data_IF_830573596715
#
_entry.id   IF_830573596715
#
_cell.length_a   1.000
_cell.length_b   1.000
_cell.length_c   1.000
_cell.angle_alpha   90.00
_cell.angle_beta   90.00
_cell.angle_gamma   90.00
#
_symmetry.space_group_name_H-M   'P 1'
#
loop_
_entity.id
_entity.type
_entity.pdbx_description
1 polymer ?
#
# COMPACT_ATOMS: atom_id res chain seq x y z
N UNK A 1 3.03 22.61 -41.94
CA UNK A 1 3.54 21.83 -41.43
C UNK A 1 5.47 21.76 -41.05
N UNK A 2 5.97 21.68 -40.15
CA UNK A 2 7.30 21.47 -40.57
C UNK A 2 8.36 22.96 -40.12
N UNK A 3 7.45 23.65 -39.45
CA UNK A 3 8.58 25.15 -38.36
C UNK A 3 8.56 24.91 -36.94
N UNK A 4 8.36 23.39 -36.60
CA UNK A 4 8.96 22.86 -35.12
C UNK A 4 9.64 22.02 -34.45
N UNK A 5 10.67 21.80 -35.33
CA UNK A 5 11.78 21.12 -34.78
C UNK A 5 13.01 21.85 -34.33
N UNK A 6 13.36 21.61 -33.65
CA UNK A 6 15.09 22.03 -32.97
C UNK A 6 15.79 20.59 -32.90
N UNK A 7 16.76 20.54 -33.93
CA UNK A 7 17.74 19.24 -33.65
C UNK A 7 19.06 19.97 -32.85
N UNK A 8 19.86 18.93 -32.36
CA UNK A 8 20.92 19.36 -31.63
C UNK A 8 21.59 18.05 -32.42
N UNK A 9 23.26 18.27 -33.58
CA UNK A 9 24.32 17.35 -34.14
C UNK A 9 24.86 17.13 -32.90
N UNK A 10 25.45 15.78 -33.08
CA UNK A 10 26.95 15.51 -32.53
C UNK A 10 27.03 14.56 -33.70
N UNK A 11 28.69 15.40 -34.05
CA UNK A 11 29.52 14.73 -34.79
C UNK A 11 30.04 13.65 -34.42
N UNK A 12 30.33 12.32 -35.25
CA UNK A 12 31.94 11.62 -35.08
C UNK A 12 31.97 10.96 -36.37
N UNK A 13 33.14 11.08 -36.98
CA UNK A 13 33.41 10.30 -38.16
C UNK A 13 34.26 9.14 -37.36
N UNK A 14 34.14 8.08 -37.88
CA UNK A 14 34.99 7.37 -38.82
C UNK A 14 35.08 5.70 -39.43
N UNK A 15 35.95 5.76 -40.82
CA UNK A 15 35.79 4.81 -41.90
C UNK A 15 36.16 3.62 -41.14
N UNK A 16 35.69 2.38 -42.10
CA UNK A 16 36.44 1.72 -42.97
C UNK A 16 35.78 0.53 -43.56
N UNK A 17 36.00 0.57 -45.03
CA UNK A 17 35.50 -0.99 -45.32
C UNK A 17 36.22 -2.01 -45.42
N UNK A 18 36.53 -2.82 -46.51
CA UNK A 18 35.19 -3.67 -47.41
C UNK A 18 35.74 -4.98 -47.92
N UNK A 19 34.31 -6.00 -48.08
CA UNK A 19 34.93 -6.64 -49.31
C UNK A 19 33.44 -7.65 -49.63
N UNK A 20 33.68 -7.44 -51.09
CA UNK A 20 33.30 -8.75 -52.38
C UNK A 20 32.33 -9.34 -51.99
N UNK A 21 31.75 -9.65 -53.39
CA UNK A 21 30.49 -10.36 -53.89
C UNK A 21 31.07 -11.77 -54.73
N UNK A 22 30.48 -13.38 -55.32
CA UNK A 22 28.74 -12.60 -56.02
C UNK A 22 28.72 -13.90 -55.97
N UNK A 23 27.11 -13.95 -56.56
CA UNK A 23 26.98 -14.63 -57.41
C UNK A 23 25.65 -15.64 -57.12
N UNK A 24 24.83 -15.59 -58.26
CA UNK A 24 23.92 -16.99 -58.81
C UNK A 24 22.39 -17.10 -57.80
N UNK A 25 21.10 -16.58 -58.46
CA UNK A 25 19.94 -17.66 -58.89
C UNK A 25 19.24 -18.16 -58.42
N UNK A 26 18.04 -18.07 -57.62
CA UNK A 26 17.00 -18.58 -57.52
C UNK A 26 15.66 -18.32 -56.83
N UNK A 27 14.18 -17.98 -57.61
CA UNK A 27 13.24 -18.11 -57.31
C UNK A 27 12.76 -18.45 -55.69
N UNK A 28 12.29 -17.88 -54.90
CA UNK A 28 10.75 -18.11 -53.65
C UNK A 28 10.88 -17.01 -53.08
N UNK A 29 9.50 -16.48 -53.09
CA UNK A 29 8.68 -15.72 -51.93
C UNK A 29 9.11 -15.24 -50.64
N UNK A 30 9.38 -14.08 -50.02
CA UNK A 30 9.77 -13.98 -48.94
C UNK A 30 9.14 -12.38 -48.67
N UNK A 31 8.13 -12.92 -47.53
CA UNK A 31 7.54 -11.34 -47.27
C UNK A 31 8.81 -10.47 -46.95
N UNK A 32 8.64 -8.95 -47.06
CA UNK A 32 9.25 -7.89 -46.97
C UNK A 32 8.88 -7.39 -46.12
N UNK A 33 9.24 -7.71 -45.08
CA UNK A 33 9.48 -6.76 -42.94
C UNK A 33 9.79 -5.37 -43.86
N UNK A 34 9.06 -4.49 -43.59
CA UNK A 34 9.38 -2.96 -43.52
C UNK A 34 9.67 -3.10 -41.62
N UNK A 35 10.74 -3.08 -41.75
CA UNK A 35 11.49 -2.56 -40.33
C UNK A 35 10.78 -0.94 -39.99
N UNK A 36 9.36 -0.58 -39.73
CA UNK A 36 9.16 0.52 -39.25
C UNK A 36 10.23 0.50 -38.17
N UNK A 37 11.23 1.27 -37.52
CA UNK A 37 11.92 1.75 -36.51
C UNK A 37 10.84 2.59 -35.89
N UNK A 38 10.23 1.91 -34.76
CA UNK A 38 9.18 2.58 -33.89
C UNK A 38 10.19 3.41 -32.77
N UNK A 39 10.53 4.85 -33.71
CA UNK A 39 11.34 5.86 -32.81
C UNK A 39 10.35 5.83 -31.53
N UNK A 40 10.25 5.05 -30.17
CA UNK A 40 9.69 5.87 -29.14
C UNK A 40 10.24 6.64 -28.83
N UNK A 41 10.50 7.88 -29.13
CA UNK A 41 10.83 9.29 -28.52
C UNK A 41 9.67 9.92 -27.60
N UNK A 42 9.70 10.07 -26.33
CA UNK A 42 8.81 10.49 -25.73
C UNK A 42 8.62 12.02 -26.16
N UNK A 43 6.99 12.16 -25.91
CA UNK A 43 6.88 13.77 -26.78
C UNK A 43 7.00 14.59 -25.50
N UNK A 44 7.57 15.48 -25.68
CA UNK A 44 8.20 16.77 -24.45
C UNK A 44 7.18 18.01 -24.43
N UNK A 45 6.80 18.42 -23.12
CA UNK A 45 5.57 18.99 -23.37
C UNK A 45 6.27 20.73 -23.68
N UNK A 46 5.51 21.87 -24.36
CA UNK A 46 5.72 23.27 -24.69
C UNK A 46 4.64 24.03 -23.97
N UNK A 47 5.89 24.78 -23.32
CA UNK A 47 4.52 26.04 -22.57
C UNK A 47 3.31 26.68 -23.44
N UNK A 48 3.44 26.66 -24.81
CA UNK A 48 2.48 27.09 -25.42
C UNK A 48 1.24 26.51 -25.53
N UNK A 49 1.23 24.89 -25.43
CA UNK A 49 0.24 24.20 -25.09
C UNK A 49 -1.08 24.80 -23.34
N UNK A 50 -0.22 25.65 -22.92
CA UNK A 50 -1.35 26.22 -21.53
C UNK A 50 -2.58 27.00 -22.80
N UNK A 51 -2.11 27.11 -23.75
CA UNK A 51 -2.89 27.71 -24.86
C UNK A 51 -4.59 26.64 -24.80
N UNK A 52 -4.46 25.47 -25.01
CA UNK A 52 -5.29 24.29 -25.13
C UNK A 52 -5.54 23.82 -24.32
N UNK A 53 -5.42 24.21 -22.69
CA UNK A 53 -5.68 24.19 -21.56
C UNK A 53 -5.08 22.81 -21.07
N UNK A 54 -3.44 22.78 -20.64
CA UNK A 54 -2.48 21.74 -20.89
C UNK A 54 -1.64 21.73 -19.67
N UNK A 55 -1.44 21.36 -18.84
CA UNK A 55 -0.23 21.78 -18.32
C UNK A 55 0.25 19.99 -18.29
N UNK A 56 1.57 19.40 -17.86
CA UNK A 56 2.27 18.39 -17.51
C UNK A 56 2.20 18.10 -16.45
N UNK A 57 2.18 16.32 -16.09
CA UNK A 57 2.31 15.68 -14.94
C UNK A 57 3.41 14.54 -15.05
N UNK A 58 4.20 14.26 -14.43
CA UNK A 58 5.00 12.50 -14.26
C UNK A 58 6.64 13.02 -14.23
N UNK A 59 7.56 11.99 -14.58
CA UNK A 59 8.69 12.74 -14.75
C UNK A 59 9.14 13.44 -16.20
N UNK A 60 10.23 14.31 -15.74
CA UNK A 60 10.51 14.96 -16.94
C UNK A 60 11.04 14.57 -18.26
N UNK A 61 11.45 13.15 -18.20
CA UNK A 61 11.92 12.52 -18.85
C UNK A 61 10.53 11.71 -19.75
N UNK A 62 9.62 11.79 -19.00
CA UNK A 62 8.28 10.95 -19.63
C UNK A 62 6.84 11.67 -19.29
N UNK A 63 6.69 13.28 -19.67
CA UNK A 63 5.73 14.08 -19.22
C UNK A 63 4.33 13.55 -19.62
N UNK A 64 3.25 13.74 -19.25
CA UNK A 64 1.93 13.52 -19.56
C UNK A 64 1.22 14.71 -19.44
N UNK A 65 0.24 14.76 -20.46
CA UNK A 65 -0.73 15.64 -20.32
C UNK A 65 -1.82 15.94 -18.95
N UNK A 66 -1.70 16.78 -18.86
CA UNK A 66 -3.05 16.62 -17.67
C UNK A 66 -3.88 17.81 -18.22
N UNK A 67 -4.77 17.84 -18.49
CA UNK A 67 -6.26 18.83 -18.68
C UNK A 67 -6.52 19.68 -17.38
N UNK A 68 -6.34 20.93 -17.18
CA UNK A 68 -6.39 22.32 -16.04
C UNK A 68 -7.70 22.11 -15.62
N UNK A 69 -8.91 21.88 -16.59
CA UNK A 69 -10.39 22.25 -16.15
C UNK A 69 -11.08 21.53 -15.63
N UNK A 70 -10.36 19.66 -16.27
CA UNK A 70 -11.25 18.50 -15.61
C UNK A 70 -10.61 17.46 -15.27
N UNK A 71 -9.23 17.73 -15.22
CA UNK A 71 -7.77 16.95 -14.38
C UNK A 71 -7.91 15.30 -14.94
N UNK A 72 -8.27 15.61 -16.27
CA UNK A 72 -7.91 14.22 -16.97
C UNK A 72 -6.76 14.22 -17.56
N UNK A 73 -6.10 13.00 -17.10
CA UNK A 73 -4.39 12.25 -17.46
C UNK A 73 -4.81 11.87 -18.81
N UNK A 74 -3.96 12.51 -19.90
CA UNK A 74 -3.56 11.65 -21.26
C UNK A 74 -2.71 11.01 -21.36
N UNK A 75 -2.81 10.10 -22.37
CA UNK A 75 -1.09 8.99 -22.60
C UNK A 75 -0.36 10.23 -23.17
N UNK A 76 0.95 10.18 -22.83
CA UNK A 76 1.89 10.79 -23.79
C UNK A 76 2.11 11.35 -25.17
N UNK A 77 1.56 9.92 -25.89
CA UNK A 77 1.30 10.27 -27.42
C UNK A 77 -0.05 10.79 -27.53
N UNK A 78 -0.82 11.59 -26.90
CA UNK A 78 -1.86 12.45 -27.51
C UNK A 78 -1.45 14.31 -26.41
N UNK A 79 0.23 14.05 -26.66
CA UNK A 79 0.79 15.85 -26.38
C UNK A 79 1.12 15.79 -27.95
N UNK A 80 0.31 16.42 -28.39
CA UNK A 80 0.19 16.95 -29.81
C UNK A 80 -0.89 18.13 -29.74
N UNK A 81 -0.29 19.08 -30.67
CA UNK A 81 -1.41 20.16 -30.53
C UNK A 81 -3.04 20.03 -30.92
N UNK A 82 -2.87 19.04 -32.13
CA UNK A 82 -4.41 18.71 -32.48
C UNK A 82 -5.27 17.91 -31.57
N UNK A 83 -4.94 17.50 -30.73
CA UNK A 83 -5.54 15.83 -29.78
C UNK A 83 -5.98 17.02 -28.41
N UNK A 84 -4.49 17.59 -28.13
CA UNK A 84 -5.34 18.85 -26.85
C UNK A 84 -6.38 19.51 -27.13
N UNK A 85 -6.29 20.12 -28.38
CA UNK A 85 -7.29 21.17 -29.19
C UNK A 85 -8.64 20.95 -29.11
N UNK A 86 -8.47 19.26 -29.73
CA UNK A 86 -9.70 18.18 -29.82
C UNK A 86 -10.54 18.15 -28.48
N UNK A 87 -9.53 17.98 -27.56
CA UNK A 87 -9.85 17.50 -25.94
C UNK A 87 -10.84 18.99 -25.74
N UNK A 88 -10.37 19.97 -25.87
CA UNK A 88 -11.12 21.37 -25.14
C UNK A 88 -12.53 21.15 -26.00
N UNK A 89 -12.39 21.37 -27.15
CA UNK A 89 -13.69 21.28 -27.89
C UNK A 89 -14.87 20.74 -28.02
N UNK A 90 -14.00 18.92 -27.62
CA UNK A 90 -15.24 18.05 -27.29
C UNK A 90 -15.75 17.93 -25.47
N UNK A 91 -14.42 18.13 -24.49
CA UNK A 91 -15.05 18.26 -23.57
C UNK A 91 -15.19 19.37 -22.97
N UNK A 92 -15.03 20.51 -23.14
CA UNK A 92 -14.98 21.62 -22.78
C UNK A 92 -15.61 22.77 -23.76
N UNK A 93 -16.65 22.66 -24.50
CA UNK A 93 -17.34 23.75 -25.63
C UNK A 93 -16.88 24.99 -25.71
N UNK A 94 -17.68 25.58 -24.01
CA UNK A 94 -17.48 26.48 -23.34
C UNK A 94 -16.28 27.06 -23.13
N UNK A 95 -15.01 26.39 -23.08
CA UNK A 95 -14.16 27.31 -22.71
C UNK A 95 -13.17 27.33 -23.97
N UNK A 96 -13.25 27.02 -25.14
CA UNK A 96 -12.48 26.54 -26.18
C UNK A 96 -12.66 27.80 -26.73
N UNK A 97 -12.79 28.96 -26.55
CA UNK A 97 -12.43 30.77 -26.81
C UNK A 97 -11.52 31.50 -26.20
N UNK A 98 -11.43 30.79 -24.88
CA UNK A 98 -10.88 31.50 -23.72
C UNK A 98 -9.40 31.43 -24.06
N UNK A 99 -8.67 32.82 -23.57
CA UNK A 99 -7.28 33.12 -24.10
C UNK A 99 -6.10 31.80 -22.78
N UNK A 100 -5.02 32.20 -23.37
CA UNK A 100 -3.89 31.28 -22.50
C UNK A 100 -3.91 32.08 -20.92
N UNK A 101 -4.18 33.52 -20.94
CA UNK A 101 -4.06 33.83 -19.48
C UNK A 101 -5.44 33.24 -18.33
N UNK A 102 -6.38 32.97 -19.00
CA UNK A 102 -7.54 32.35 -18.35
C UNK A 102 -7.06 30.53 -17.90
N UNK A 103 -6.51 29.93 -18.60
CA UNK A 103 -6.03 28.82 -18.29
C UNK A 103 -4.84 28.76 -17.40
N UNK A 104 -3.59 29.47 -17.38
CA UNK A 104 -2.69 30.24 -16.42
C UNK A 104 -3.48 30.30 -15.16
N UNK A 105 -4.23 31.26 -14.95
CA UNK A 105 -4.96 32.03 -13.60
C UNK A 105 -5.28 30.17 -12.96
N UNK A 106 -6.40 29.53 -13.91
CA UNK A 106 -7.27 28.55 -13.61
C UNK A 106 -6.06 27.49 -12.85
N UNK A 107 -4.83 27.40 -13.52
CA UNK A 107 -3.65 26.62 -12.87
C UNK A 107 -3.40 26.96 -11.81
N UNK A 108 -3.23 28.29 -11.53
CA UNK A 108 -2.59 28.80 -10.24
C UNK A 108 -3.22 28.42 -9.35
N UNK A 109 -4.84 28.79 -9.75
CA UNK A 109 -5.98 28.91 -8.30
C UNK A 109 -6.22 27.15 -7.87
N UNK A 110 -5.90 26.65 -8.87
CA UNK A 110 -6.10 25.29 -8.45
C UNK A 110 -4.72 24.37 -7.57
N UNK A 111 -3.48 24.93 -7.97
CA UNK A 111 -2.25 24.60 -7.08
C UNK A 111 -2.55 25.68 -5.89
N UNK A 112 -2.65 26.65 -5.74
CA UNK A 112 -3.08 27.33 -4.19
C UNK A 112 -4.16 26.99 -3.41
N UNK A 113 -5.49 26.20 -4.05
CA UNK A 113 -6.02 25.33 -3.49
C UNK A 113 -5.61 23.83 -3.14
N UNK A 114 -4.66 23.33 -3.54
CA UNK A 114 -4.09 21.91 -3.76
C UNK A 114 -3.01 22.21 -2.20
N UNK A 115 -2.27 23.20 -2.11
CA UNK A 115 -1.62 23.88 -1.58
C UNK A 115 -1.92 23.95 -0.24
N UNK A 116 -3.17 25.39 -0.23
CA UNK A 116 -3.68 25.33 0.88
C UNK A 116 -4.64 23.74 1.42
N UNK A 117 -5.24 22.94 0.27
CA UNK A 117 -5.34 21.73 1.13
C UNK A 117 -4.27 20.73 2.33
N UNK A 118 -3.36 20.63 1.47
CA UNK A 118 -1.82 20.09 1.63
C UNK A 118 -1.40 20.39 3.06
N UNK A 119 -1.70 21.84 3.01
CA UNK A 119 -1.09 22.62 4.60
C UNK A 119 -2.01 22.31 5.65
N UNK A 120 -3.18 22.41 5.15
CA UNK A 120 -4.13 22.03 6.13
C UNK A 120 -4.15 20.74 6.70
N UNK A 121 -3.87 19.72 5.76
CA UNK A 121 -3.71 18.28 5.97
C UNK A 121 -2.26 17.97 6.68
N UNK A 122 -1.23 18.96 6.95
CA UNK A 122 0.17 18.63 7.06
C UNK A 122 0.11 19.11 9.01
N UNK A 123 -0.39 17.48 9.44
CA UNK A 123 -0.33 17.32 10.87
C UNK A 123 1.28 17.53 11.27
N UNK A 124 1.00 18.20 12.05
CA UNK A 124 2.40 18.51 12.35
C UNK A 124 3.29 17.02 12.94
N UNK A 125 4.38 16.86 12.96
CA UNK A 125 5.11 15.18 13.29
C UNK A 125 4.88 14.94 15.07
N UNK A 126 4.72 16.23 15.39
CA UNK A 126 4.86 15.88 17.14
C UNK A 126 2.92 15.42 17.33
N UNK A 127 2.43 16.06 16.84
CA UNK A 127 0.74 15.86 16.52
C UNK A 127 0.48 14.65 16.45
N UNK A 128 0.77 14.05 15.22
CA UNK A 128 1.25 12.47 14.93
C UNK A 128 1.94 12.17 15.71
N UNK A 129 2.65 12.05 16.27
CA UNK A 129 3.08 10.99 17.19
C UNK A 129 2.29 11.11 18.75
N UNK A 130 1.94 12.17 19.18
CA UNK A 130 0.55 11.50 19.93
C UNK A 130 -0.33 11.17 19.31
N UNK A 131 -0.72 11.33 18.32
CA UNK A 131 -1.66 10.62 18.13
C UNK A 131 -1.73 8.72 18.06
N UNK A 132 -0.39 8.58 17.82
CA UNK A 132 -0.06 7.22 17.36
C UNK A 132 -0.25 6.53 19.29
N UNK A 133 0.67 7.34 20.05
CA UNK A 133 0.36 7.17 21.87
C UNK A 133 -0.98 6.99 22.26
N UNK A 134 -1.68 7.89 22.13
CA UNK A 134 -3.04 7.91 22.57
C UNK A 134 -3.84 6.57 21.71
N UNK A 135 -3.57 6.15 20.60
CA UNK A 135 -4.42 5.09 20.14
C UNK A 135 -3.22 4.07 20.58
N UNK A 136 -2.47 3.51 20.84
CA UNK A 136 -1.35 2.53 22.11
C UNK A 136 -2.46 2.09 22.84
N UNK A 137 -2.43 3.70 23.97
CA UNK A 137 -3.41 2.91 25.08
C UNK A 137 -4.58 2.70 24.86
N UNK A 138 -5.27 3.32 23.92
CA UNK A 138 -6.04 2.39 23.90
C UNK A 138 -6.87 1.11 23.53
N UNK A 139 -5.55 0.77 22.55
CA UNK A 139 -5.74 -0.60 22.25
C UNK A 139 -5.21 -1.62 23.09
N UNK A 140 -4.34 -0.67 24.04
CA UNK A 140 -3.72 -1.59 25.23
C UNK A 140 -4.36 -2.03 26.73
N UNK A 141 -5.68 -0.85 26.84
CA UNK A 141 -7.11 -0.53 27.40
C UNK A 141 -8.44 -1.87 27.00
N UNK A 142 -7.99 -1.90 25.81
CA UNK A 142 -9.35 -2.65 25.40
C UNK A 142 -10.81 -1.51 25.28
N UNK A 143 -10.29 -0.76 25.20
CA UNK A 143 -11.50 0.48 25.10
C UNK A 143 -12.04 0.79 23.73
N UNK A 144 -12.75 1.39 23.29
CA UNK A 144 -13.56 1.96 22.26
C UNK A 144 -12.50 2.68 22.03
N UNK A 145 -12.50 2.77 20.41
CA UNK A 145 -11.93 4.06 19.72
C UNK A 145 -12.39 5.57 19.99
N UNK A 146 -13.76 5.15 20.44
CA UNK A 146 -14.45 6.80 20.28
C UNK A 146 -14.22 7.32 21.95
N UNK A 147 -13.77 6.76 22.74
CA UNK A 147 -13.20 7.40 23.79
C UNK A 147 -12.35 8.46 23.74
N UNK A 148 -11.74 8.40 22.57
CA UNK A 148 -10.78 8.98 22.27
C UNK A 148 -11.21 10.56 21.93
N UNK A 149 -12.03 11.06 21.10
CA UNK A 149 -13.11 12.11 20.99
C UNK A 149 -14.00 12.24 21.41
N UNK A 150 -14.64 11.74 22.62
CA UNK A 150 -15.82 11.99 23.30
C UNK A 150 -15.14 12.48 25.14
N UNK A 151 -14.02 11.67 25.34
CA UNK A 151 -13.48 11.37 26.41
C UNK A 151 -11.78 12.38 26.40
N UNK A 152 -10.74 11.74 25.75
CA UNK A 152 -9.78 12.22 26.15
C UNK A 152 -9.43 13.59 25.33
N UNK A 153 -9.82 13.71 24.66
CA UNK A 153 -9.74 15.38 24.07
C UNK A 153 -10.31 16.03 24.63
N UNK A 154 -11.63 16.02 24.94
CA UNK A 154 -12.19 17.39 25.94
C UNK A 154 -11.38 17.59 27.04
N UNK A 155 -10.92 16.65 27.49
CA UNK A 155 -10.19 16.37 28.92
C UNK A 155 -8.81 16.99 29.32
N UNK A 156 -7.62 16.25 27.70
CA UNK A 156 -7.13 17.28 27.55
C UNK A 156 -6.73 18.83 27.57
N UNK A 157 -8.25 19.34 26.39
CA UNK A 157 -8.16 20.84 25.94
C UNK A 157 -8.60 21.34 27.73
N UNK A 158 -9.29 20.84 28.60
CA UNK A 158 -10.02 21.42 29.40
C UNK A 158 -8.90 21.63 30.45
N UNK A 159 -7.62 20.95 30.55
CA UNK A 159 -6.45 20.81 31.94
C UNK A 159 -5.54 21.36 30.77
N UNK A 160 -5.57 21.75 29.36
CA UNK A 160 -4.06 22.96 29.45
C UNK A 160 -4.79 23.71 28.78
N UNK A 161 -6.00 24.27 28.87
CA UNK A 161 -6.81 25.88 29.00
C UNK A 161 -6.44 26.46 29.87
N UNK A 162 -6.92 25.70 31.49
CA UNK A 162 -6.81 25.99 32.93
C UNK A 162 -5.23 26.14 33.21
N UNK A 163 -4.56 25.26 32.47
CA UNK A 163 -3.41 25.15 32.80
C UNK A 163 -2.19 26.48 32.13
N UNK A 164 -2.48 26.59 31.27
CA UNK A 164 -1.53 26.94 30.02
C UNK A 164 -2.27 27.75 29.27
N UNK A 165 -3.59 28.11 29.52
CA UNK A 165 -4.26 29.25 28.48
C UNK A 165 -4.79 28.99 26.95
N UNK A 166 -5.91 29.23 26.36
CA UNK A 166 -6.38 28.88 25.30
C UNK A 166 -5.51 28.98 24.42
N UNK A 167 -4.44 29.14 24.16
CA UNK A 167 -3.63 28.97 22.79
C UNK A 167 -2.79 27.78 22.83
N UNK A 168 -2.63 27.23 24.07
CA UNK A 168 -2.01 25.51 23.83
C UNK A 168 -3.08 24.83 23.96
N UNK A 169 -4.20 25.34 24.20
CA UNK A 169 -5.53 24.41 24.46
C UNK A 169 -6.02 23.92 22.63
N UNK A 170 -6.16 25.43 22.16
CA UNK A 170 -6.02 25.09 20.43
C UNK A 170 -4.77 24.59 19.70
N UNK A 171 -3.27 24.55 20.09
CA UNK A 171 -2.54 23.56 19.61
C UNK A 171 -3.07 21.91 20.22
N UNK A 172 -3.60 21.76 21.16
CA UNK A 172 -3.77 20.40 21.46
C UNK A 172 -5.05 19.74 20.56
N UNK A 173 -6.00 20.69 20.02
CA UNK A 173 -7.10 20.60 19.34
C UNK A 173 -6.88 19.99 17.84
N UNK A 174 -5.43 20.12 17.70
CA UNK A 174 -4.96 19.77 16.27
C UNK A 174 -4.31 17.93 16.12
N UNK A 175 -4.47 17.59 17.10
CA UNK A 175 -4.26 16.43 17.57
C UNK A 175 -5.42 15.45 16.69
N UNK A 176 -5.52 14.74 15.44
CA UNK A 176 -6.04 14.20 15.30
C UNK A 176 -6.20 12.89 16.07
N UNK A 177 -7.91 12.58 16.77
CA UNK A 177 -7.60 11.57 17.86
C UNK A 177 -9.47 11.25 17.75
N UNK A 178 -9.96 11.76 16.13
CA UNK A 178 -11.33 11.35 15.85
C UNK A 178 -11.32 9.58 15.69
N UNK A 179 -12.67 9.00 16.38
CA UNK A 179 -12.81 7.42 15.92
C UNK A 179 -12.10 7.25 14.67
N UNK A 180 -12.10 7.39 13.47
CA UNK A 180 -11.84 7.19 12.53
C UNK A 180 -10.30 6.68 12.28
N UNK A 181 -9.59 8.17 12.97
CA UNK A 181 -7.66 8.06 13.13
C UNK A 181 -7.55 6.57 13.98
N UNK A 182 -7.99 7.38 15.04
CA UNK A 182 -7.54 6.08 16.01
C UNK A 182 -7.42 4.49 15.91
N UNK A 183 -8.67 4.54 14.73
CA UNK A 183 -9.09 2.59 14.21
C UNK A 183 -7.89 2.94 13.23
N UNK A 184 -7.52 3.79 12.17
CA UNK A 184 -6.41 3.60 11.19
C UNK A 184 -5.32 3.11 12.29
N UNK A 185 -4.61 4.13 13.25
CA UNK A 185 -3.68 4.03 13.80
C UNK A 185 -3.16 2.80 14.33
N UNK A 186 -4.19 2.17 14.83
CA UNK A 186 -4.22 0.83 15.56
C UNK A 186 -4.04 -0.11 14.04
N UNK A 187 -4.90 0.36 13.08
CA UNK A 187 -4.47 -1.10 11.99
C UNK A 187 -3.03 -0.41 11.53
N UNK A 188 -2.44 0.41 11.24
CA UNK A 188 -0.99 0.76 11.46
C UNK A 188 -0.17 0.19 11.91
N UNK A 189 -0.25 0.17 13.15
CA UNK A 189 0.38 -0.18 14.27
C UNK A 189 0.28 -1.92 13.97
N UNK A 190 -0.96 -2.55 14.10
CA UNK A 190 -1.04 -3.79 14.09
C UNK A 190 -0.19 -4.41 12.13
N UNK A 191 -0.35 -3.99 11.26
CA UNK A 191 0.48 -4.15 10.67
C UNK A 191 1.76 -4.37 10.22
N UNK A 192 2.51 -2.78 11.02
CA UNK A 192 3.65 -2.81 11.04
C UNK A 192 4.49 -4.34 12.13
N UNK A 193 3.91 -4.72 13.03
CA UNK A 193 3.87 -5.47 13.98
C UNK A 193 4.33 -6.90 13.42
N UNK A 194 2.98 -6.83 12.33
CA UNK A 194 2.82 -8.10 11.51
C UNK A 194 4.12 -8.72 10.55
N UNK A 195 4.20 -7.35 9.98
CA UNK A 195 5.93 -7.66 8.83
C UNK A 195 6.93 -8.22 9.57
N UNK A 196 7.08 -7.25 11.12
CA UNK A 196 8.47 -7.34 12.05
C UNK A 196 7.95 -9.31 12.57
N UNK A 197 7.07 -9.28 12.65
CA UNK A 197 7.15 -11.35 13.49
C UNK A 197 6.81 -12.01 11.63
N UNK A 198 6.57 -11.34 10.16
CA UNK A 198 7.10 -12.17 9.59
C UNK A 198 8.12 -12.26 9.25
N UNK A 199 9.20 -11.11 9.51
CA UNK A 199 10.77 -10.87 9.31
C UNK A 199 11.13 -11.78 9.97
N UNK A 200 10.94 -11.86 11.54
CA UNK A 200 11.54 -12.89 12.27
C UNK A 200 11.26 -14.36 12.09
N UNK A 201 10.14 -14.63 11.70
CA UNK A 201 10.08 -16.10 11.44
C UNK A 201 10.51 -16.53 10.07
N UNK A 202 11.18 -15.41 8.92
CA UNK A 202 11.38 -15.36 8.01
C UNK A 202 13.51 -16.16 8.50
N UNK A 203 13.63 -15.15 9.19
CA UNK A 203 15.60 -15.56 9.42
C UNK A 203 15.30 -16.74 10.60
N UNK A 204 14.33 -16.98 11.17
CA UNK A 204 14.13 -18.34 11.92
C UNK A 204 14.22 -19.89 11.35
N UNK A 205 13.63 -19.40 10.31
CA UNK A 205 13.67 -20.81 9.46
C UNK A 205 12.98 -21.58 9.77
N UNK A 206 12.67 -22.22 11.15
CA UNK A 206 11.51 -23.02 11.76
C UNK A 206 10.57 -22.14 12.31
N UNK A 207 9.38 -22.44 12.70
CA UNK A 207 8.40 -21.51 13.68
C UNK A 207 7.28 -22.90 13.98
N UNK A 208 6.78 -22.85 15.30
CA UNK A 208 5.37 -23.57 15.41
C UNK A 208 4.63 -22.86 15.73
N UNK A 209 3.26 -23.20 15.19
CA UNK A 209 2.01 -22.42 15.43
C UNK A 209 1.34 -23.00 16.16
N UNK A 210 0.20 -22.34 17.08
CA UNK A 210 -0.69 -23.01 17.72
C UNK A 210 -1.80 -22.25 17.41
N UNK A 211 -3.11 -23.16 16.97
CA UNK A 211 -4.31 -22.43 17.06
C UNK A 211 -5.02 -23.10 17.30
N UNK A 212 -5.90 -22.59 18.19
CA UNK A 212 -7.12 -22.09 18.83
C UNK A 212 -8.62 -21.83 18.52
N UNK A 213 -9.78 -22.87 18.39
CA UNK A 213 -10.78 -21.63 18.02
C UNK A 213 -11.40 -21.51 18.83
N UNK A 214 -12.27 -20.63 19.04
CA UNK A 214 -13.03 -19.55 19.80
C UNK A 214 -14.66 -19.16 19.21
N UNK A 215 -15.27 -19.54 19.44
CA UNK A 215 -16.53 -19.10 19.05
C UNK A 215 -17.41 -17.76 19.68
N UNK A 216 -17.39 -16.78 18.84
CA UNK A 216 -18.00 -15.62 19.53
C UNK A 216 -19.37 -15.59 20.15
N UNK A 217 -19.47 -14.39 20.59
CA UNK A 217 -21.14 -14.21 21.53
C UNK A 217 -22.48 -14.01 20.17
N UNK A 218 -21.69 -14.12 18.70
CA UNK A 218 -23.07 -14.22 17.69
C UNK A 218 -23.03 -15.73 17.14
N UNK A 219 -22.23 -16.72 17.60
CA UNK A 219 -22.33 -18.34 17.43
C UNK A 219 -21.18 -18.30 15.99
N UNK A 220 -20.01 -17.15 15.74
CA UNK A 220 -19.51 -17.70 14.93
C UNK A 220 -17.76 -18.39 15.40
N UNK A 221 -17.43 -19.34 14.67
CA UNK A 221 -16.36 -19.13 14.87
C UNK A 221 -15.54 -18.69 14.39
N UNK A 222 -14.15 -18.06 15.45
CA UNK A 222 -13.27 -17.16 14.99
C UNK A 222 -11.83 -18.63 15.53
N UNK A 223 -10.53 -18.55 14.31
CA UNK A 223 -9.64 -19.27 14.44
C UNK A 223 -8.17 -18.08 14.60
N UNK A 224 -7.99 -18.22 16.12
CA UNK A 224 -6.74 -17.86 16.61
C UNK A 224 -5.73 -18.53 16.54
N UNK A 225 -4.04 -17.79 15.90
CA UNK A 225 -2.89 -18.25 15.79
C UNK A 225 -1.92 -17.57 16.55
N UNK A 226 -1.15 -18.29 17.23
CA UNK A 226 -0.04 -17.59 17.86
C UNK A 226 1.31 -18.46 16.84
N UNK A 227 2.44 -17.26 16.71
CA UNK A 227 3.76 -18.32 16.72
C UNK A 227 4.05 -18.44 17.07
N UNK A 228 5.74 -19.61 17.74
CA UNK A 228 6.84 -19.55 18.25
C UNK A 228 8.00 -19.84 17.52
N UNK A 229 8.60 -19.11 17.20
CA UNK A 229 9.95 -18.88 16.57
C UNK A 229 11.33 -18.21 17.74
N UNK A 230 12.22 -18.88 16.93
CA UNK A 230 13.76 -18.69 17.16
C UNK A 230 14.24 -17.12 16.79
N UNK A 231 14.35 -16.43 18.11
CA UNK A 231 14.66 -14.97 17.44
C UNK A 231 15.85 -14.71 18.82
N UNK A 232 17.37 -14.63 17.70
CA UNK A 232 18.64 -15.09 18.83
C UNK A 232 19.16 -16.79 19.55
N UNK A 233 19.15 -16.17 20.42
CA UNK A 233 19.24 -17.52 21.92
C UNK A 233 17.89 -17.45 22.98
N UNK A 234 16.74 -16.86 22.21
CA UNK A 234 15.59 -17.06 23.05
C UNK A 234 14.32 -17.37 21.56
N UNK A 235 13.29 -18.16 22.39
CA UNK A 235 11.62 -18.14 22.01
C UNK A 235 11.17 -17.44 22.23
N UNK A 236 10.39 -16.69 21.08
CA UNK A 236 9.51 -15.96 21.08
C UNK A 236 8.39 -16.21 20.62
N UNK A 237 6.88 -16.13 21.27
CA UNK A 237 5.60 -16.39 21.27
C UNK A 237 4.95 -15.23 21.23
N UNK A 238 3.95 -14.74 19.93
CA UNK A 238 3.34 -13.43 19.61
C UNK A 238 2.70 -13.88 18.67
N UNK A 239 0.89 -13.36 18.74
CA UNK A 239 -0.14 -13.37 17.86
C UNK A 239 0.51 -13.02 17.08
N UNK A 240 -0.35 -14.04 15.81
CA UNK A 240 -0.18 -13.81 14.47
C UNK A 240 -1.42 -13.81 13.56
N UNK A 241 -2.44 -14.09 14.17
CA UNK A 241 -3.97 -13.88 13.16
C UNK A 241 -5.01 -14.53 14.26
N UNK A 242 -5.94 -13.44 13.70
CA UNK A 242 -7.46 -13.97 14.30
C UNK A 242 -8.46 -13.92 12.85
N UNK A 243 -9.03 -14.77 12.78
CA UNK A 243 -9.57 -14.91 11.30
C UNK A 243 -11.04 -15.55 11.92
N UNK A 244 -12.12 -14.77 11.02
CA UNK A 244 -13.55 -15.74 11.16
C UNK A 244 -13.56 -16.78 10.23
N UNK A 245 -14.01 -18.08 10.68
CA UNK A 245 -14.32 -19.42 9.64
C UNK A 245 -15.68 -18.99 9.41
N UNK A 246 -16.01 -18.91 8.24
CA UNK A 246 -17.11 -19.03 7.17
C UNK A 246 -18.10 -19.72 7.48
N UNK A 247 -17.86 -20.93 8.09
CA UNK A 247 -19.23 -21.65 7.54
C UNK A 247 -18.70 -23.15 8.11
N UNK A 248 -18.03 -23.99 8.71
CA UNK A 248 -17.60 -25.09 9.35
C UNK A 248 -16.07 -25.20 9.95
N UNK A 249 -16.22 -25.51 11.65
CA UNK A 249 -15.12 -25.56 12.19
C UNK A 249 -14.60 -27.61 11.76
N UNK A 250 -14.50 -27.73 10.44
CA UNK A 250 -13.59 -28.57 10.10
C UNK A 250 -12.35 -28.57 9.75
N UNK A 251 -11.57 -29.03 9.51
CA UNK A 251 -9.58 -29.82 9.90
C UNK A 251 -9.62 -28.79 9.02
N UNK A 252 -10.01 -29.58 7.69
CA UNK A 252 -9.83 -28.86 6.37
C UNK A 252 -9.63 -27.70 6.06
N UNK A 253 -11.15 -26.65 6.94
CA UNK A 253 -11.10 -25.13 7.15
C UNK A 253 -10.55 -24.18 7.22
N UNK A 254 -9.74 -25.21 8.63
CA UNK A 254 -8.81 -24.54 9.49
C UNK A 254 -7.20 -24.32 8.49
N UNK A 255 -7.39 -25.37 8.17
CA UNK A 255 -6.27 -25.52 7.40
C UNK A 255 -5.80 -24.96 6.29
N UNK A 256 -7.10 -24.89 5.66
CA UNK A 256 -6.98 -23.56 4.49
C UNK A 256 -6.90 -22.29 4.42
N UNK A 257 -7.80 -21.85 6.07
CA UNK A 257 -7.33 -20.24 6.10
C UNK A 257 -6.34 -20.17 6.67
N UNK A 258 -5.23 -20.52 7.19
CA UNK A 258 -4.29 -21.16 7.79
C UNK A 258 -3.28 -21.05 6.60
N UNK A 259 -2.90 -21.47 5.53
CA UNK A 259 -2.65 -21.94 4.71
C UNK A 259 -2.33 -20.66 3.60
N UNK A 260 -3.81 -20.11 3.01
CA UNK A 260 -3.87 -18.87 2.35
C UNK A 260 -3.01 -17.49 3.99
N UNK A 261 -3.37 -17.73 4.74
CA UNK A 261 -3.01 -16.36 5.44
C UNK A 261 -1.26 -16.95 5.66
N UNK A 262 -0.47 -17.77 5.39
CA UNK A 262 1.06 -18.43 5.64
C UNK A 262 1.52 -17.87 4.40
N UNK A 263 0.35 -18.14 2.91
CA UNK A 263 0.85 -17.94 1.57
C UNK A 263 1.03 -16.25 1.40
N UNK A 264 -0.11 -15.73 1.28
CA UNK A 264 -0.21 -14.19 1.87
C UNK A 264 1.13 -13.84 2.41
N UNK A 265 1.60 -14.46 3.38
CA UNK A 265 2.86 -13.52 4.38
C UNK A 265 4.28 -14.82 4.11
N UNK A 266 3.97 -15.14 2.65
CA UNK A 266 5.06 -15.28 1.86
C UNK A 266 6.17 -16.69 2.50
N UNK A 267 5.45 -17.40 3.60
CA UNK A 267 5.52 -18.60 4.59
C UNK A 267 5.71 -19.59 3.90
N UNK A 268 6.25 -21.12 4.10
CA UNK A 268 6.01 -21.91 4.01
C UNK A 268 5.66 -23.27 4.43
N UNK A 269 4.97 -23.52 5.18
CA UNK A 269 4.27 -24.72 5.72
C UNK A 269 5.43 -26.29 6.33
N UNK A 270 6.62 -26.50 5.13
CA UNK A 270 7.83 -27.37 5.42
C UNK A 270 7.90 -26.75 6.08
N UNK A 271 8.35 -25.35 6.40
CA UNK A 271 9.40 -25.54 7.69
C UNK A 271 8.36 -25.18 8.79
N UNK A 272 7.10 -25.53 9.07
CA UNK A 272 6.36 -25.30 10.72
C UNK A 272 6.51 -26.96 11.45
N UNK A 273 6.83 -27.05 12.78
CA UNK A 273 6.33 -28.01 12.77
C UNK A 273 5.11 -27.90 13.75
N UNK A 274 4.45 -28.16 12.96
CA UNK A 274 2.58 -27.84 13.53
C UNK A 274 2.24 -29.11 14.33
N UNK A 275 2.55 -28.25 15.79
CA UNK A 275 2.13 -29.13 16.98
C UNK A 275 0.38 -28.47 16.87
N UNK A 276 -0.38 -29.43 15.77
CA UNK A 276 -2.25 -29.17 15.94
C UNK A 276 -2.23 -29.87 17.82
N UNK A 277 -2.12 -29.21 18.64
CA UNK A 277 -3.15 -29.25 19.76
C UNK A 277 -4.19 -28.93 19.46
N UNK A 278 -5.30 -30.12 18.57
CA UNK A 278 -6.59 -29.99 18.72
C UNK A 278 -7.30 -29.80 19.66
N UNK A 279 -7.30 -29.26 20.81
CA UNK A 279 -7.90 -29.82 21.74
C UNK A 279 -8.73 -28.75 21.84
N UNK A 280 -9.93 -29.06 21.93
CA UNK A 280 -11.86 -28.72 21.51
C UNK A 280 -12.17 -28.83 22.86
N UNK A 281 -11.66 -27.37 23.77
CA UNK A 281 -11.90 -27.37 25.02
C UNK A 281 -13.37 -26.88 25.31
N UNK A 282 -14.32 -27.77 25.14
CA UNK A 282 -15.62 -27.58 25.90
C UNK A 282 -15.41 -27.25 27.13
N UNK A 283 -15.93 -26.34 27.63
CA UNK A 283 -15.95 -25.74 29.17
C UNK A 283 -17.15 -26.68 30.03
N UNK A 284 -16.70 -27.65 30.90
CA UNK A 284 -17.21 -28.14 32.24
C UNK A 284 -16.10 -29.08 33.12
N UNK A 285 -16.46 -28.62 34.09
CA UNK A 285 -15.51 -29.57 34.82
C UNK A 285 -13.73 -29.30 35.10
N UNK A 286 -13.32 -28.35 36.41
CA UNK A 286 -11.90 -28.19 36.79
C UNK A 286 -12.10 -29.44 37.16
N UNK A 287 -10.79 -30.25 36.82
CA UNK A 287 -9.78 -30.89 38.26
C UNK A 287 -8.44 -31.17 37.77
N UNK A 288 -7.57 -31.07 38.12
CA UNK A 288 -6.19 -31.70 38.16
C UNK A 288 -6.06 -32.91 37.29
N UNK A 289 -4.62 -32.60 36.59
CA UNK A 289 -3.90 -33.64 36.44
C UNK A 289 -2.21 -33.49 35.34
N UNK A 290 -1.45 -32.95 35.91
CA UNK A 290 -0.06 -33.65 35.42
C UNK A 290 0.58 -33.25 34.42
N UNK A 291 2.10 -32.72 34.79
CA UNK A 291 3.04 -32.18 34.31
C UNK A 291 3.80 -33.69 33.27
N UNK A 292 3.79 -33.90 32.15
CA UNK A 292 4.26 -34.76 32.24
C UNK A 292 3.96 -35.63 30.66
N UNK A 293 4.69 -35.27 29.71
CA UNK A 293 5.02 -36.06 28.19
C UNK A 293 3.69 -35.42 27.36
N UNK A 294 4.64 -34.22 26.48
CA UNK A 294 3.55 -33.47 24.64
C UNK A 294 4.13 -34.44 24.32
N UNK A 295 3.24 -35.47 23.84
CA UNK A 295 3.00 -36.76 22.33
C UNK A 295 2.92 -35.44 20.98
N UNK A 296 3.99 -34.84 19.96
CA UNK A 296 3.69 -34.77 18.79
C UNK A 296 3.38 -36.09 17.91
N UNK A 297 2.02 -35.46 16.60
CA UNK A 297 1.65 -36.82 15.77
C UNK A 297 1.95 -35.98 14.82
N UNK A 298 2.87 -36.22 13.84
CA UNK A 298 3.17 -35.96 12.33
C UNK A 298 2.54 -36.98 11.71
N UNK A 299 1.80 -37.26 10.68
CA UNK A 299 1.82 -38.10 9.74
C UNK A 299 1.41 -39.73 10.44
N UNK A 300 1.28 -39.85 11.24
CA UNK A 300 1.00 -41.17 11.55
C UNK A 300 2.01 -42.02 12.27
N UNK A 301 3.12 -41.13 12.76
CA UNK A 301 4.49 -41.91 13.47
C UNK A 301 4.27 -40.78 15.05
N UNK A 302 4.59 -41.73 15.85
CA UNK A 302 4.81 -41.04 17.43
C UNK A 302 6.65 -40.76 17.02
N UNK A 303 6.77 -39.45 17.47
CA UNK A 303 8.00 -39.36 17.77
C UNK A 303 8.19 -38.67 19.44
N UNK A 304 9.33 -39.45 19.90
CA UNK A 304 9.09 -38.41 21.25
C UNK A 304 10.70 -37.48 21.13
N UNK A 305 10.31 -36.37 21.75
CA UNK A 305 10.86 -35.13 21.67
C UNK A 305 11.54 -35.66 23.43
N UNK A 306 12.85 -35.84 23.08
CA UNK A 306 13.89 -35.85 24.51
C UNK A 306 13.85 -34.33 24.87
#
# INVERSE_FOLDING_TARGET
>A
MDKFLKRKELDSEQNLEPDESPSMSGDQKKAKMVSSSKFSGTRQYSESYISFGFTFTGDANKPTPLCVVCGEKLANSAMVPSKLKRHLQTKHPSLQNKNADYFVRLRENTEKQATFMRKTTKVNERALKASYQVAELIAKSKKSHTVAETLILPTCKAIVEEMLGPEAAKEIAKVPLSDNTISRRINDMSADIESVVLEKIRISEKFALQLDESTDISGHAQLLANVRFVDGDAIRENFFFCKALPEKTTGEEIFRVTSEYLEQGGLKLKNTGVDCNMAVYHPFQATELDLGSDIALVGGKEYRIR
#
